data_IF_278100756317
#
_entry.id   IF_278100756317
#
_cell.length_a   1.000
_cell.length_b   1.000
_cell.length_c   1.000
_cell.angle_alpha   90.00
_cell.angle_beta   90.00
_cell.angle_gamma   90.00
#
_symmetry.space_group_name_H-M   'P 1'
#
loop_
_entity.id
_entity.type
_entity.pdbx_description
1 polymer ?
#
# COMPACT_ATOMS: atom_id res chain seq x y z
N UNK A 1 -59.99 9.09 -31.19
CA UNK A 1 -59.00 8.65 -30.43
C UNK A 1 -57.80 9.21 -30.18
N UNK A 2 -57.87 10.02 -28.89
CA UNK A 2 -56.70 10.82 -28.18
C UNK A 2 -55.08 10.26 -28.53
N UNK A 3 -54.76 10.06 -30.22
CA UNK A 3 -53.12 10.39 -29.98
C UNK A 3 -52.32 10.83 -29.08
N UNK A 4 -51.94 9.83 -28.00
CA UNK A 4 -50.85 10.07 -26.59
C UNK A 4 -49.72 10.18 -27.37
N UNK A 5 -49.37 11.85 -27.53
CA UNK A 5 -47.90 12.01 -27.94
C UNK A 5 -46.90 11.71 -27.04
N UNK A 6 -45.74 11.81 -27.40
CA UNK A 6 -44.61 11.50 -27.04
C UNK A 6 -44.20 12.51 -26.31
N UNK A 7 -43.62 12.68 -24.85
CA UNK A 7 -43.45 13.28 -23.72
C UNK A 7 -42.13 14.09 -23.76
N UNK A 8 -41.80 15.07 -23.38
CA UNK A 8 -40.02 15.40 -23.76
C UNK A 8 -38.90 14.53 -23.12
N UNK A 9 -39.25 14.32 -21.71
CA UNK A 9 -38.53 12.65 -21.44
C UNK A 9 -38.44 12.35 -21.86
N UNK A 10 -39.67 11.27 -22.90
CA UNK A 10 -39.07 10.01 -23.76
C UNK A 10 -38.16 10.54 -25.22
N UNK A 11 -38.50 11.79 -25.77
CA UNK A 11 -37.87 12.31 -26.24
C UNK A 11 -35.97 12.34 -25.94
N UNK A 12 -36.16 13.24 -24.83
CA UNK A 12 -34.76 12.81 -24.37
C UNK A 12 -34.23 11.40 -23.78
N UNK A 13 -34.74 10.59 -23.95
CA UNK A 13 -34.26 9.14 -23.33
C UNK A 13 -33.87 8.26 -24.72
N UNK A 14 -34.78 8.77 -25.12
CA UNK A 14 -34.42 8.25 -26.91
C UNK A 14 -33.76 8.31 -27.60
N UNK A 15 -33.14 10.01 -27.19
CA UNK A 15 -31.82 10.78 -28.02
C UNK A 15 -30.26 10.74 -26.84
N UNK A 16 -30.74 9.97 -25.87
CA UNK A 16 -29.37 9.93 -24.98
C UNK A 16 -29.04 8.35 -25.48
N UNK A 17 -29.54 7.01 -26.02
CA UNK A 17 -29.22 6.24 -26.10
C UNK A 17 -29.28 5.19 -24.86
N UNK A 18 -29.93 5.33 -23.74
CA UNK A 18 -29.88 4.58 -22.84
C UNK A 18 -31.03 3.65 -23.15
N UNK A 19 -30.25 1.83 -22.63
CA UNK A 19 -31.61 1.41 -22.74
C UNK A 19 -32.30 0.97 -21.69
N UNK A 20 -33.80 1.78 -21.85
CA UNK A 20 -34.88 1.89 -20.90
C UNK A 20 -35.52 0.77 -21.78
N UNK A 21 -36.91 0.10 -20.93
CA UNK A 21 -38.21 -0.54 -21.15
C UNK A 21 -38.40 0.30 -21.85
N UNK A 22 -39.21 -0.45 -22.93
CA UNK A 22 -40.01 1.17 -23.64
C UNK A 22 -39.71 1.43 -24.52
N UNK A 23 -38.13 1.39 -25.23
CA UNK A 23 -37.63 1.46 -26.74
C UNK A 23 -38.16 1.28 -27.42
N UNK A 24 -38.95 0.03 -27.39
CA UNK A 24 -39.47 -0.18 -28.48
C UNK A 24 -40.58 -0.38 -29.20
N UNK A 25 -41.40 0.75 -28.49
CA UNK A 25 -42.63 1.04 -28.46
C UNK A 25 -42.77 2.53 -28.76
N UNK A 26 -41.37 3.15 -28.36
CA UNK A 26 -41.01 4.66 -29.13
C UNK A 26 -40.93 5.00 -29.74
N UNK A 27 -40.06 3.38 -30.71
CA UNK A 27 -40.06 3.56 -32.08
C UNK A 27 -41.20 3.00 -33.20
N UNK A 28 -41.64 2.60 -32.43
CA UNK A 28 -43.11 1.86 -32.76
C UNK A 28 -44.38 3.12 -33.13
N UNK A 29 -44.30 4.31 -32.09
CA UNK A 29 -44.98 4.90 -32.65
C UNK A 29 -44.27 5.60 -33.41
N UNK A 30 -42.94 6.54 -33.48
CA UNK A 30 -42.38 7.21 -34.60
C UNK A 30 -42.86 6.80 -35.64
N UNK A 31 -42.58 5.49 -36.49
CA UNK A 31 -43.07 5.17 -37.37
C UNK A 31 -44.68 5.46 -37.50
N UNK A 32 -45.50 5.74 -36.80
CA UNK A 32 -46.69 6.16 -37.29
C UNK A 32 -47.22 7.16 -37.15
N UNK A 33 -46.45 8.34 -35.87
CA UNK A 33 -46.75 10.03 -36.25
C UNK A 33 -46.09 10.88 -36.84
N UNK A 34 -46.82 11.49 -37.47
CA UNK A 34 -45.78 12.24 -38.68
C UNK A 34 -44.84 13.71 -37.21
N UNK A 35 -46.15 13.86 -36.87
CA UNK A 35 -46.24 15.16 -35.59
C UNK A 35 -44.92 14.75 -34.27
N UNK A 36 -44.36 13.69 -33.46
CA UNK A 36 -43.57 13.26 -32.96
C UNK A 36 -42.20 13.02 -33.78
N UNK A 37 -42.15 12.56 -35.01
CA UNK A 37 -41.04 12.43 -35.76
C UNK A 37 -40.48 13.86 -36.60
N UNK A 38 -41.64 14.86 -37.01
CA UNK A 38 -41.30 16.39 -36.96
C UNK A 38 -40.39 17.04 -35.44
N UNK A 39 -41.24 16.84 -34.60
CA UNK A 39 -40.94 17.06 -33.48
C UNK A 39 -38.94 16.58 -32.67
N UNK A 40 -38.99 15.27 -33.08
CA UNK A 40 -37.63 14.63 -33.10
C UNK A 40 -36.89 15.13 -33.78
N UNK A 41 -37.01 15.39 -34.84
CA UNK A 41 -36.35 16.02 -36.14
C UNK A 41 -35.67 17.51 -35.38
N UNK A 42 -36.24 18.15 -35.02
CA UNK A 42 -36.00 19.57 -34.63
C UNK A 42 -35.10 19.44 -32.98
N UNK A 43 -35.50 18.43 -31.73
CA UNK A 43 -34.85 18.02 -30.95
C UNK A 43 -33.31 17.29 -31.56
N UNK A 44 -32.91 16.68 -32.68
CA UNK A 44 -31.82 16.28 -32.95
C UNK A 44 -30.91 17.38 -33.54
N UNK A 45 -31.64 18.39 -34.27
CA UNK A 45 -31.21 19.51 -34.55
C UNK A 45 -30.27 20.09 -33.38
N UNK A 46 -31.08 20.64 -32.19
CA UNK A 46 -30.73 21.50 -31.07
C UNK A 46 -29.45 20.49 -30.50
N UNK A 47 -29.81 18.95 -30.60
CA UNK A 47 -28.40 17.89 -29.89
C UNK A 47 -27.75 18.49 -30.77
N UNK A 48 -27.55 18.17 -31.95
CA UNK A 48 -26.26 18.21 -33.10
C UNK A 48 -25.51 19.27 -32.44
N UNK A 49 -26.28 20.88 -32.81
CA UNK A 49 -25.92 22.02 -32.17
C UNK A 49 -24.86 21.92 -30.93
N UNK A 50 -25.47 21.77 -29.66
CA UNK A 50 -25.33 21.38 -28.48
C UNK A 50 -24.04 20.92 -28.30
N UNK A 51 -24.09 19.51 -29.05
CA UNK A 51 -22.97 18.76 -29.38
C UNK A 51 -22.08 19.07 -30.36
N UNK A 52 -21.79 19.91 -30.68
CA UNK A 52 -20.66 20.66 -31.70
C UNK A 52 -20.00 21.91 -30.17
N UNK A 53 -19.54 21.10 -29.12
CA UNK A 53 -18.45 21.41 -28.41
C UNK A 53 -17.23 21.47 -28.79
N UNK A 54 -16.40 22.20 -29.13
CA UNK A 54 -15.10 21.88 -29.70
C UNK A 54 -14.42 20.65 -28.25
N UNK A 55 -14.38 19.68 -29.71
CA UNK A 55 -13.97 18.56 -29.45
C UNK A 55 -12.42 19.07 -28.31
N UNK A 56 -12.40 19.10 -26.97
CA UNK A 56 -11.38 19.83 -26.33
C UNK A 56 -10.58 19.56 -26.61
N UNK A 57 -9.81 19.53 -27.63
CA UNK A 57 -8.21 18.67 -27.65
C UNK A 57 -7.46 19.08 -26.52
N UNK A 58 -7.82 18.34 -25.74
CA UNK A 58 -6.80 18.27 -24.05
C UNK A 58 -5.19 19.24 -23.96
N UNK A 59 -5.09 19.66 -24.11
CA UNK A 59 -3.50 20.71 -24.60
C UNK A 59 -2.94 19.06 -23.99
N UNK A 60 -2.09 19.08 -25.41
CA UNK A 60 -0.54 18.18 -25.45
C UNK A 60 -0.14 18.42 -23.83
N UNK A 61 0.25 16.77 -23.34
CA UNK A 61 0.89 16.57 -21.91
C UNK A 61 -0.25 16.66 -20.65
N UNK A 62 -1.72 16.97 -21.02
CA UNK A 62 -2.79 17.48 -19.95
C UNK A 62 -2.85 15.60 -19.23
N UNK A 63 -3.13 14.90 -19.63
CA UNK A 63 -3.24 13.30 -19.06
C UNK A 63 -1.26 13.27 -18.50
N UNK A 64 -0.34 13.25 -18.61
CA UNK A 64 0.89 13.41 -17.73
C UNK A 64 0.82 14.59 -16.48
N UNK A 65 0.25 15.03 -17.11
CA UNK A 65 -0.04 16.47 -16.07
C UNK A 65 -1.17 15.93 -14.47
N UNK A 66 -2.00 15.43 -15.16
CA UNK A 66 -2.89 15.06 -14.35
C UNK A 66 -2.21 13.46 -13.39
N UNK A 67 -1.61 12.66 -14.09
CA UNK A 67 -1.12 11.38 -13.55
C UNK A 67 0.19 11.75 -12.93
N UNK A 68 1.19 12.65 -13.25
CA UNK A 68 2.14 13.02 -12.04
C UNK A 68 1.47 13.80 -10.84
N UNK A 69 0.45 14.95 -10.81
CA UNK A 69 -0.19 15.10 -9.99
C UNK A 69 -1.10 14.31 -8.48
N UNK A 70 -1.57 12.98 -9.20
CA UNK A 70 -1.87 12.11 -8.55
C UNK A 70 -1.12 11.24 -7.93
N UNK A 71 -0.01 10.78 -8.66
CA UNK A 71 1.23 9.96 -8.32
C UNK A 71 2.00 10.59 -7.00
N UNK A 72 2.44 11.65 -7.17
CA UNK A 72 2.77 12.48 -6.08
C UNK A 72 2.29 12.36 -4.88
N UNK A 73 1.41 12.69 -4.85
CA UNK A 73 0.02 12.41 -3.62
C UNK A 73 -0.04 11.06 -2.99
N UNK A 74 0.01 10.21 -3.89
CA UNK A 74 -0.21 8.68 -3.46
C UNK A 74 1.46 8.32 -2.76
N UNK A 75 2.59 8.57 -3.46
CA UNK A 75 3.86 8.93 -2.79
C UNK A 75 3.98 9.27 -1.57
N UNK A 76 3.64 10.72 -1.32
CA UNK A 76 3.47 11.29 -0.01
C UNK A 76 2.74 10.75 0.76
N UNK A 77 1.77 9.98 0.48
CA UNK A 77 0.61 9.41 1.68
C UNK A 77 1.30 8.18 2.19
N UNK A 78 1.96 7.84 1.43
CA UNK A 78 2.84 6.50 1.27
C UNK A 78 4.59 6.55 1.99
N UNK A 79 4.90 7.45 1.86
CA UNK A 79 5.82 8.14 3.06
C UNK A 79 5.66 8.38 4.50
N UNK A 80 4.83 9.05 4.44
CA UNK A 80 3.90 9.48 5.63
C UNK A 80 3.61 8.02 6.20
N UNK A 81 2.96 6.87 6.05
CA UNK A 81 2.38 6.03 6.43
C UNK A 81 4.02 4.87 7.04
N UNK A 82 5.01 4.86 6.00
CA UNK A 82 6.27 4.44 6.40
C UNK A 82 6.84 4.89 7.64
N UNK A 83 6.72 6.02 7.77
CA UNK A 83 7.00 6.57 8.57
C UNK A 83 6.47 6.71 9.76
N UNK A 84 5.59 6.46 9.74
CA UNK A 84 4.86 6.60 11.46
C UNK A 84 5.06 4.98 11.79
N UNK A 85 4.74 3.81 10.63
CA UNK A 85 4.77 2.58 11.19
C UNK A 85 6.50 2.00 11.77
N UNK A 86 7.55 2.48 10.98
CA UNK A 86 9.16 3.01 11.60
C UNK A 86 9.04 3.48 12.85
N UNK A 87 8.59 4.36 13.13
CA UNK A 87 8.51 5.22 14.46
C UNK A 87 7.64 4.37 15.64
N UNK A 88 6.42 4.26 15.35
CA UNK A 88 6.08 3.03 15.99
C UNK A 88 6.85 1.84 16.68
N UNK A 89 7.55 1.17 15.69
CA UNK A 89 8.17 -0.33 15.94
C UNK A 89 9.38 0.26 16.61
N UNK A 90 10.09 1.65 16.62
CA UNK A 90 10.92 1.85 17.60
C UNK A 90 10.63 2.15 18.69
N UNK A 91 9.79 2.91 19.01
CA UNK A 91 8.77 2.89 20.45
C UNK A 91 8.57 1.90 20.99
N UNK A 92 8.29 0.81 20.76
CA UNK A 92 7.42 -0.49 20.91
C UNK A 92 9.39 -1.20 21.41
N UNK A 93 9.95 -1.36 20.49
CA UNK A 93 11.11 -1.83 20.26
C UNK A 93 12.13 -1.49 21.36
N UNK A 94 11.97 -0.53 21.57
CA UNK A 94 12.83 0.12 22.76
C UNK A 94 12.44 0.41 24.58
N UNK A 95 10.83 0.26 24.39
CA UNK A 95 10.12 0.70 25.58
C UNK A 95 10.29 -0.41 26.30
N UNK A 96 10.51 -1.47 25.59
CA UNK A 96 10.56 -2.91 26.30
C UNK A 96 11.81 -2.96 26.95
N UNK A 97 13.03 -3.00 26.36
CA UNK A 97 14.07 -3.05 27.10
C UNK A 97 14.36 -2.16 28.04
N UNK A 98 13.89 -0.95 28.21
CA UNK A 98 13.70 0.41 28.54
C UNK A 98 13.49 -0.12 30.55
N UNK A 99 12.13 -0.52 30.00
CA UNK A 99 11.40 -1.31 31.40
C UNK A 99 12.06 -2.64 31.91
N UNK A 100 12.82 -3.28 31.51
CA UNK A 100 13.53 -4.19 32.16
C UNK A 100 14.76 -3.75 32.71
N UNK A 101 15.40 -2.61 32.36
CA UNK A 101 16.34 -1.80 32.84
C UNK A 101 15.80 -1.02 33.94
N UNK A 102 14.85 -0.25 33.94
CA UNK A 102 14.36 0.74 34.94
C UNK A 102 14.10 -0.20 36.04
N UNK A 103 13.27 -1.85 35.85
CA UNK A 103 13.19 -2.56 37.17
C UNK A 103 14.05 -3.45 37.89
N UNK A 104 15.04 -2.97 37.48
CA UNK A 104 16.32 -3.83 38.05
C UNK A 104 16.70 -5.27 38.19
N UNK A 105 15.28 -5.91 37.85
CA UNK A 105 14.97 -7.45 38.48
C UNK A 105 16.44 -8.22 37.47
N UNK A 106 16.83 -7.81 36.17
CA UNK A 106 17.87 -8.24 35.52
C UNK A 106 19.45 -7.98 35.92
N UNK A 107 19.57 -7.09 36.43
CA UNK A 107 20.77 -6.65 36.85
C UNK A 107 22.03 -8.00 37.50
N UNK A 108 21.04 -8.96 38.06
CA UNK A 108 21.91 -9.94 38.97
C UNK A 108 22.30 -11.31 37.97
N UNK A 109 21.30 -11.74 37.61
CA UNK A 109 20.81 -12.48 36.17
C UNK A 109 22.11 -12.30 34.89
N UNK A 110 21.84 -11.02 34.36
CA UNK A 110 22.93 -10.56 33.34
C UNK A 110 24.03 -10.51 33.93
N UNK A 111 24.47 -10.31 35.16
CA UNK A 111 25.63 -10.05 35.70
C UNK A 111 26.40 -11.51 34.97
N UNK A 112 26.15 -12.25 35.75
CA UNK A 112 26.48 -14.05 35.53
C UNK A 112 26.27 -14.46 34.33
N UNK A 113 25.22 -13.99 33.30
CA UNK A 113 25.84 -14.81 32.06
C UNK A 113 26.50 -13.73 31.05
N UNK A 114 27.00 -12.14 31.43
CA UNK A 114 27.72 -11.11 30.17
C UNK A 114 28.73 -11.30 30.68
N UNK A 115 29.05 -11.02 32.06
CA UNK A 115 30.63 -11.15 32.46
C UNK A 115 31.53 -12.22 32.93
N UNK A 116 30.90 -13.71 32.82
CA UNK A 116 31.92 -14.65 32.95
C UNK A 116 32.05 -15.67 31.77
N UNK A 117 30.74 -15.54 30.64
CA UNK A 117 30.98 -15.79 29.49
C UNK A 117 31.49 -14.92 28.14
N UNK A 118 31.65 -13.49 28.34
CA UNK A 118 31.48 -12.60 27.39
C UNK A 118 33.43 -12.33 27.75
N UNK A 119 34.13 -12.45 29.30
CA UNK A 119 35.09 -12.66 29.08
C UNK A 119 36.65 -13.47 29.45
N UNK A 120 35.74 -14.72 28.98
CA UNK A 120 36.31 -16.18 29.32
C UNK A 120 36.89 -16.67 27.70
N UNK A 121 36.64 -15.52 26.56
CA UNK A 121 36.84 -15.97 25.22
C UNK A 121 38.24 -14.46 24.55
N UNK A 122 38.91 -14.54 25.51
CA UNK A 122 39.90 -13.45 25.32
C UNK A 122 40.58 -13.35 23.92
N UNK A 123 40.54 -14.60 23.58
CA UNK A 123 42.02 -15.34 22.29
C UNK A 123 40.86 -15.05 21.17
N UNK A 124 39.32 -14.89 21.10
CA UNK A 124 38.52 -14.94 19.86
C UNK A 124 38.41 -13.22 20.08
N UNK A 125 38.86 -12.46 20.95
CA UNK A 125 38.25 -11.25 20.38
C UNK A 125 39.65 -10.40 19.82
N UNK A 126 41.31 -11.03 20.31
CA UNK A 126 41.96 -10.36 19.53
C UNK A 126 42.36 -10.94 18.43
N UNK A 127 42.21 -11.83 17.78
CA UNK A 127 41.96 -12.22 16.37
C UNK A 127 40.66 -11.37 15.75
N UNK A 128 39.74 -11.38 15.98
CA UNK A 128 38.64 -10.26 15.24
C UNK A 128 39.24 -9.37 15.28
N UNK A 129 39.66 -8.35 16.02
CA UNK A 129 39.83 -7.22 16.19
C UNK A 129 41.57 -7.03 15.67
N UNK A 130 42.03 -8.27 15.49
CA UNK A 130 43.37 -7.99 14.17
C UNK A 130 43.00 -7.95 12.78
N UNK A 131 42.30 -8.97 12.43
CA UNK A 131 41.49 -9.29 11.34
C UNK A 131 40.62 -7.53 10.59
N UNK A 132 39.40 -6.82 11.40
CA UNK A 132 39.06 -5.55 11.33
C UNK A 132 40.42 -4.76 11.25
N UNK A 133 41.36 -4.62 11.66
CA UNK A 133 41.91 -4.01 11.77
C UNK A 133 42.57 -3.57 10.49
N UNK A 134 43.23 -5.00 9.86
CA UNK A 134 43.43 -5.12 8.71
C UNK A 134 42.73 -5.04 7.48
N UNK A 135 41.70 -4.85 7.59
CA UNK A 135 40.85 -4.31 6.28
C UNK A 135 40.53 -3.05 6.91
N UNK A 136 40.78 -1.64 5.90
CA UNK A 136 40.59 -0.72 5.73
C UNK A 136 39.39 0.00 5.39
N UNK A 137 38.51 -0.49 6.20
CA UNK A 137 36.89 -0.40 6.64
C UNK A 137 36.84 0.64 7.10
N UNK A 138 35.89 1.49 6.73
CA UNK A 138 34.91 3.13 7.34
C UNK A 138 34.39 2.33 8.46
N UNK A 139 34.72 3.34 9.51
CA UNK A 139 34.42 2.74 10.77
C UNK A 139 32.62 2.40 11.06
N UNK A 140 32.17 3.14 10.54
CA UNK A 140 30.67 3.13 10.18
C UNK A 140 30.29 1.75 9.86
N UNK A 141 30.56 1.15 8.87
CA UNK A 141 30.15 -0.01 8.55
C UNK A 141 30.48 -1.11 9.86
N UNK A 142 31.76 -1.31 10.42
CA UNK A 142 31.85 -1.68 11.22
C UNK A 142 30.91 -1.75 12.72
N UNK A 143 30.52 -0.29 12.97
CA UNK A 143 29.54 0.07 14.30
C UNK A 143 28.74 -0.78 13.80
N UNK A 144 27.84 -0.70 12.41
CA UNK A 144 26.37 -1.07 12.06
C UNK A 144 26.69 -2.68 11.61
N UNK A 145 27.48 -3.65 11.65
CA UNK A 145 27.70 -4.59 11.64
C UNK A 145 27.54 -5.60 12.82
N UNK A 146 28.32 -4.44 14.04
CA UNK A 146 28.33 -4.62 15.22
C UNK A 146 27.15 -4.75 15.83
N UNK A 147 25.74 -4.03 15.30
CA UNK A 147 24.71 -3.61 16.01
C UNK A 147 23.70 -4.52 15.42
N UNK A 148 24.08 -5.15 13.95
CA UNK A 148 23.18 -6.17 13.70
C UNK A 148 23.65 -7.68 14.45
N UNK A 149 24.72 -7.72 14.61
CA UNK A 149 25.04 -8.81 15.11
C UNK A 149 24.86 -9.15 16.49
N UNK A 150 24.58 -7.79 17.09
CA UNK A 150 23.61 -8.05 18.78
C UNK A 150 22.26 -8.07 18.55
N UNK A 151 21.76 -7.26 17.61
CA UNK A 151 20.80 -7.18 17.33
C UNK A 151 20.25 -9.20 17.07
N UNK A 152 20.84 -9.50 16.15
CA UNK A 152 20.60 -11.16 15.62
C UNK A 152 21.22 -11.99 16.69
N UNK A 153 21.92 -12.07 17.93
CA UNK A 153 21.82 -12.87 18.90
C UNK A 153 21.03 -12.36 19.51
N UNK A 154 20.55 -11.06 19.93
CA UNK A 154 18.88 -11.50 20.97
C UNK A 154 18.51 -12.26 20.19
N UNK A 155 17.81 -11.82 19.22
CA UNK A 155 17.02 -12.57 18.49
C UNK A 155 17.19 -13.87 18.76
N UNK A 156 18.05 -14.69 18.39
CA UNK A 156 18.01 -16.13 18.34
C UNK A 156 17.91 -16.71 20.30
N UNK A 157 18.50 -15.67 21.15
CA UNK A 157 18.05 -15.89 22.74
C UNK A 157 16.46 -16.02 23.29
N UNK A 158 15.68 -14.95 22.74
CA UNK A 158 14.73 -14.82 23.22
C UNK A 158 13.85 -15.97 21.82
N UNK A 159 14.19 -16.20 21.15
CA UNK A 159 13.47 -17.44 20.53
C UNK A 159 13.95 -18.37 20.82
N UNK A 160 14.01 -19.40 21.74
CA UNK A 160 14.03 -20.65 22.07
C UNK A 160 13.48 -21.17 20.96
N UNK A 161 14.50 -21.75 19.90
CA UNK A 161 14.18 -22.47 19.11
C UNK A 161 13.57 -23.81 19.73
N UNK A 162 12.28 -23.83 19.39
CA UNK A 162 11.51 -25.03 20.01
C UNK A 162 11.92 -26.23 19.12
N UNK A 163 13.11 -26.67 19.04
CA UNK A 163 13.53 -27.82 17.84
C UNK A 163 14.10 -28.79 18.36
N UNK A 164 13.85 -28.97 19.90
CA UNK A 164 14.50 -29.87 20.88
C UNK A 164 13.34 -30.87 20.70
N UNK A 165 12.35 -31.79 19.95
CA UNK A 165 10.79 -32.31 20.37
C UNK A 165 11.65 -33.24 18.83
N UNK A 166 12.30 -33.89 18.75
CA UNK A 166 12.53 -35.53 17.71
C UNK A 166 13.24 -35.73 18.41
N UNK A 167 13.49 -36.55 19.42
CA UNK A 167 14.44 -37.64 19.84
C UNK A 167 13.57 -38.71 20.64
N UNK A 168 12.37 -38.87 20.50
CA UNK A 168 11.63 -39.88 21.38
C UNK A 168 10.66 -40.39 21.19
N UNK A 169 10.68 -40.85 19.46
CA UNK A 169 9.92 -41.25 19.10
C UNK A 169 10.57 -42.40 17.59
N UNK A 170 11.15 -42.99 18.58
CA UNK A 170 11.87 -44.03 17.61
C UNK A 170 12.50 -45.21 18.61
N UNK A 171 11.22 -46.00 19.20
CA UNK A 171 12.04 -47.10 20.18
C UNK A 171 10.13 -47.62 20.51
N UNK A 172 9.58 -47.58 18.95
CA UNK A 172 8.69 -48.96 19.02
C UNK A 172 8.45 -49.66 17.80
N UNK A 173 9.03 -49.90 16.71
CA UNK A 173 9.30 -51.08 15.97
C UNK A 173 10.11 -51.93 16.20
#
# INVERSE_FOLDING_TARGET
MYLDHLTDEQFQLYLDGLPTEGISDIEEHLKTCEECRSQLSAYKLVYKELNIEPESALLPGFENAIISRIRKKAEQKQFIRNLLTQAAMIILGSTLPLYFLLTGKISDDLNHIFVNNWFGTKHLWENVFGFIRGMNVSTELVVSALIILVVFSLIERILPFSGHRKAALFKVF
#
